data_IF_390765052599
#
_entry.id   IF_390765052599
#
_cell.length_a   1.000
_cell.length_b   1.000
_cell.length_c   1.000
_cell.angle_alpha   90.00
_cell.angle_beta   90.00
_cell.angle_gamma   90.00
#
_symmetry.space_group_name_H-M   'P 1'
#
loop_
_entity.id
_entity.type
_entity.pdbx_description
1 polymer ?
#
# COMPACT_ATOMS: atom_id res chain seq x y z
N UNK A 1 14.51 7.43 27.65
CA UNK A 1 13.14 6.58 27.97
C UNK A 1 14.42 5.20 27.92
N UNK A 2 14.86 4.92 29.03
CA UNK A 2 15.99 3.89 28.74
C UNK A 2 15.21 2.40 28.28
N UNK A 3 15.49 1.95 27.49
CA UNK A 3 14.90 0.47 26.99
C UNK A 3 15.96 -0.38 27.72
N UNK A 4 15.28 -1.20 28.89
CA UNK A 4 16.27 -2.06 30.26
C UNK A 4 15.96 -3.39 28.67
N UNK A 5 17.32 -3.54 28.41
CA UNK A 5 17.57 -4.73 27.88
C UNK A 5 17.31 -6.04 28.79
N UNK A 6 16.55 -6.82 28.70
CA UNK A 6 16.66 -8.35 29.51
C UNK A 6 17.06 -8.71 28.66
N UNK A 7 18.57 -9.27 29.27
CA UNK A 7 19.80 -10.23 28.96
C UNK A 7 19.01 -11.62 29.56
N UNK A 8 18.66 -12.23 28.69
CA UNK A 8 18.33 -13.69 28.80
C UNK A 8 19.07 -14.53 29.68
N UNK A 9 19.05 -15.61 31.00
CA UNK A 9 19.80 -15.84 31.64
C UNK A 9 20.80 -17.13 31.04
N UNK A 10 22.38 -17.00 31.05
CA UNK A 10 23.06 -18.11 30.44
C UNK A 10 22.86 -18.82 29.79
N UNK A 11 22.95 -18.75 28.40
CA UNK A 11 22.83 -19.86 27.37
C UNK A 11 23.61 -20.67 27.70
N UNK A 12 23.22 -22.01 28.09
CA UNK A 12 23.74 -23.25 28.17
C UNK A 12 24.51 -24.01 26.88
N UNK A 13 25.95 -24.21 26.63
CA UNK A 13 26.56 -24.92 25.51
C UNK A 13 25.52 -26.28 25.06
N UNK A 14 25.31 -26.35 24.31
CA UNK A 14 24.14 -27.26 23.44
C UNK A 14 22.64 -26.88 23.24
N UNK A 15 22.52 -25.96 23.02
CA UNK A 15 21.29 -24.95 23.28
C UNK A 15 21.30 -24.77 21.56
N UNK A 16 20.30 -25.34 21.02
CA UNK A 16 20.03 -25.39 19.64
C UNK A 16 19.72 -24.01 19.71
N UNK A 17 19.90 -22.66 19.15
CA UNK A 17 19.88 -21.57 17.82
C UNK A 17 19.02 -21.53 17.00
N UNK A 18 17.66 -21.11 16.22
CA UNK A 18 17.25 -20.78 15.29
C UNK A 18 17.36 -19.44 14.52
N UNK A 19 18.19 -19.41 13.29
CA UNK A 19 17.35 -17.95 12.96
C UNK A 19 16.21 -17.48 12.42
N UNK A 20 15.69 -16.34 12.88
CA UNK A 20 14.33 -15.60 12.59
C UNK A 20 13.98 -15.68 11.20
N UNK A 21 15.15 -15.43 10.10
CA UNK A 21 15.16 -14.95 8.88
C UNK A 21 15.27 -15.78 7.88
N UNK A 22 16.48 -16.71 8.37
CA UNK A 22 16.57 -17.63 7.51
C UNK A 22 16.33 -19.36 7.81
N UNK A 23 15.62 -19.70 9.19
CA UNK A 23 15.39 -20.79 9.98
C UNK A 23 16.72 -21.69 10.23
N UNK A 24 17.95 -21.33 10.01
CA UNK A 24 18.85 -21.80 10.01
C UNK A 24 19.22 -22.18 11.73
N UNK A 25 19.63 -23.73 11.80
CA UNK A 25 19.73 -23.89 13.35
C UNK A 25 21.22 -24.51 13.27
N UNK A 26 21.60 -23.60 15.00
CA UNK A 26 23.20 -23.83 14.97
C UNK A 26 23.06 -24.72 16.51
N UNK A 27 24.00 -25.30 17.57
CA UNK A 27 24.24 -25.24 19.19
C UNK A 27 25.13 -24.45 18.97
N UNK A 28 25.06 -23.80 20.32
CA UNK A 28 26.24 -23.17 20.86
C UNK A 28 27.23 -23.77 21.36
N UNK A 29 28.20 -23.63 20.90
CA UNK A 29 29.81 -24.46 21.64
C UNK A 29 30.30 -23.38 22.57
N UNK A 30 30.00 -22.48 23.18
CA UNK A 30 31.12 -21.77 24.03
C UNK A 30 29.79 -20.75 24.68
N UNK A 31 30.15 -21.21 26.32
CA UNK A 31 29.33 -20.52 27.82
C UNK A 31 29.04 -18.92 27.17
N UNK A 32 27.71 -18.33 26.95
CA UNK A 32 27.58 -17.22 27.43
C UNK A 32 28.19 -16.09 25.82
N UNK A 33 28.20 -16.77 25.04
CA UNK A 33 28.48 -16.04 23.59
C UNK A 33 27.48 -16.07 22.52
N UNK A 34 26.36 -15.41 22.52
CA UNK A 34 25.67 -15.34 21.44
C UNK A 34 25.90 -14.85 19.83
N UNK A 35 26.17 -15.31 18.83
CA UNK A 35 26.64 -14.93 18.05
C UNK A 35 26.22 -13.42 17.05
N UNK A 36 27.22 -12.42 17.26
CA UNK A 36 26.41 -11.37 16.50
C UNK A 36 25.55 -11.38 15.56
N UNK A 37 25.65 -12.43 14.11
CA UNK A 37 25.40 -12.60 12.95
C UNK A 37 24.83 -14.16 13.09
N UNK A 38 24.07 -14.68 11.94
CA UNK A 38 23.72 -15.38 11.86
C UNK A 38 24.65 -16.29 11.20
N UNK A 39 25.18 -17.82 11.45
CA UNK A 39 26.21 -18.42 11.13
C UNK A 39 25.68 -18.64 9.79
N UNK A 40 24.59 -18.62 9.40
CA UNK A 40 24.26 -19.27 7.89
C UNK A 40 24.28 -17.40 6.74
N UNK A 41 22.89 -16.95 7.01
CA UNK A 41 22.96 -15.33 6.28
C UNK A 41 23.18 -14.21 6.49
N UNK A 42 24.55 -14.04 7.64
CA UNK A 42 24.55 -13.04 8.34
C UNK A 42 23.45 -12.11 8.54
N UNK A 43 22.23 -12.70 9.21
CA UNK A 43 21.93 -11.66 9.40
C UNK A 43 21.62 -11.11 11.17
N UNK A 44 21.70 -10.05 11.39
CA UNK A 44 21.98 -9.21 12.55
C UNK A 44 21.09 -9.45 13.20
N UNK A 45 19.31 -9.70 12.76
CA UNK A 45 18.01 -9.85 13.23
C UNK A 45 17.66 -10.87 13.59
N UNK A 46 19.34 -11.67 13.56
CA UNK A 46 18.49 -13.63 13.23
C UNK A 46 17.57 -13.59 14.91
N UNK A 47 17.99 -13.40 15.88
CA UNK A 47 17.21 -13.28 17.08
C UNK A 47 16.21 -12.35 17.33
N UNK A 48 15.83 -12.00 16.89
CA UNK A 48 15.00 -10.63 17.03
C UNK A 48 13.76 -11.21 15.94
N UNK A 49 11.88 -10.83 16.65
CA UNK A 49 10.86 -11.47 15.38
C UNK A 49 11.28 -11.05 13.78
N UNK A 50 10.52 -11.44 13.22
CA UNK A 50 11.03 -11.38 11.49
C UNK A 50 9.65 -11.98 10.87
N UNK A 51 8.77 -10.75 10.15
CA UNK A 51 7.97 -11.48 9.50
C UNK A 51 8.39 -11.46 8.16
N UNK A 52 7.60 -11.98 7.26
CA UNK A 52 7.59 -12.05 5.47
C UNK A 52 6.12 -11.85 5.12
N UNK A 53 6.23 -10.84 4.24
CA UNK A 53 5.22 -10.23 3.75
C UNK A 53 5.06 -10.44 2.35
N UNK A 54 3.85 -10.53 1.50
CA UNK A 54 3.37 -10.68 0.15
C UNK A 54 2.95 -9.19 -0.23
N UNK A 55 2.91 -8.74 -1.02
CA UNK A 55 2.06 -7.88 -1.64
C UNK A 55 1.15 -8.46 -2.47
N UNK A 56 -0.40 -8.19 -2.61
CA UNK A 56 -1.72 -8.53 -3.06
C UNK A 56 -2.05 -8.14 -4.44
N UNK A 57 -0.73 -6.78 -4.90
CA UNK A 57 -1.04 -6.31 -5.45
C UNK A 57 -0.20 -6.29 -6.85
N UNK A 58 1.39 -6.55 -6.34
CA UNK A 58 2.51 -7.18 -7.46
C UNK A 58 3.21 -8.01 -6.75
N UNK A 59 2.95 -9.00 -6.18
CA UNK A 59 3.17 -10.00 -5.91
C UNK A 59 4.60 -10.36 -5.39
N UNK A 60 5.29 -9.04 -4.98
CA UNK A 60 6.37 -9.42 -4.65
C UNK A 60 6.55 -9.70 -2.83
N UNK A 61 7.61 -10.40 -2.35
CA UNK A 61 7.77 -10.86 -0.97
C UNK A 61 8.95 -10.29 -0.46
N UNK A 62 8.66 -9.74 0.82
CA UNK A 62 9.42 -9.12 1.37
C UNK A 62 9.82 -9.64 3.38
N UNK A 63 11.20 -9.51 3.62
CA UNK A 63 11.08 -9.91 4.98
C UNK A 63 11.35 -8.65 5.88
N UNK A 64 10.79 -8.17 6.70
CA UNK A 64 11.12 -7.08 7.84
C UNK A 64 10.80 -7.30 9.51
N UNK A 65 11.71 -6.48 10.61
CA UNK A 65 11.67 -6.34 11.86
C UNK A 65 10.23 -5.70 12.46
N UNK A 66 10.26 -4.89 11.36
CA UNK A 66 8.31 -4.18 11.12
C UNK A 66 7.38 -5.02 11.24
N UNK A 67 6.50 -5.34 12.72
CA UNK A 67 5.14 -6.18 11.89
C UNK A 67 4.27 -5.36 11.42
N UNK A 68 4.20 -4.36 11.44
CA UNK A 68 3.32 -3.16 10.02
C UNK A 68 3.37 -2.49 9.27
N UNK A 69 4.09 -2.74 8.48
CA UNK A 69 4.76 -2.51 7.06
C UNK A 69 3.51 -1.42 6.58
N UNK A 70 3.95 -0.39 6.41
CA UNK A 70 3.08 0.93 5.80
C UNK A 70 2.93 0.47 4.00
N UNK A 71 3.60 0.10 3.38
CA UNK A 71 3.90 0.09 2.10
C UNK A 71 4.68 -1.27 1.49
N UNK A 72 4.39 -1.42 0.12
CA UNK A 72 5.37 -2.61 -0.14
C UNK A 72 6.66 -1.57 -0.89
N UNK A 73 7.29 -2.39 -0.79
CA UNK A 73 8.84 -1.74 -0.97
C UNK A 73 9.04 -1.61 -2.95
N UNK A 74 8.02 -2.69 -3.31
CA UNK A 74 8.22 -2.78 -4.86
C UNK A 74 7.48 -2.00 -5.70
N UNK A 75 6.28 -1.72 -5.09
CA UNK A 75 4.90 -0.72 -6.09
C UNK A 75 4.46 0.27 -5.25
N UNK A 76 5.49 0.64 -4.05
CA UNK A 76 4.87 1.22 -2.77
C UNK A 76 3.48 1.50 -2.67
N UNK A 77 2.20 0.84 -2.88
CA UNK A 77 1.17 0.63 -2.56
C UNK A 77 0.94 0.36 -0.88
N UNK A 78 0.31 1.20 -0.54
CA UNK A 78 -0.02 1.18 0.83
C UNK A 78 -1.23 0.54 1.45
N UNK A 79 -1.91 -0.23 0.08
CA UNK A 79 -2.91 -1.52 0.20
C UNK A 79 -2.59 -2.27 -0.67
N UNK A 80 -1.15 -3.30 0.32
CA UNK A 80 -0.30 -4.50 -0.41
C UNK A 80 -0.68 -5.71 0.54
N UNK A 81 -1.65 -5.71 1.52
CA UNK A 81 -2.77 -6.64 2.12
C UNK A 81 -3.98 -6.39 1.75
N UNK A 82 -4.53 -5.61 0.91
CA UNK A 82 -6.16 -6.16 0.44
C UNK A 82 -5.69 -6.56 -1.07
N UNK A 83 -6.77 -7.96 -0.91
CA UNK A 83 -6.98 -8.58 -2.52
C UNK A 83 -7.32 -6.98 -3.68
N UNK A 84 -7.11 -7.07 -4.39
CA UNK A 84 -8.13 -6.33 -5.76
C UNK A 84 -9.34 -6.45 -5.17
N UNK A 85 -10.17 -5.99 -4.76
CA UNK A 85 -11.40 -5.87 -4.41
C UNK A 85 -11.61 -5.91 -6.26
N UNK A 86 -12.37 -6.75 -6.90
CA UNK A 86 -13.30 -6.52 -8.14
C UNK A 86 -13.99 -5.13 -7.99
N UNK A 87 -13.54 -4.15 -9.12
CA UNK A 87 -13.78 -3.10 -9.13
C UNK A 87 -15.49 -2.90 -8.76
N UNK A 88 -15.72 -2.62 -7.04
CA UNK A 88 -16.83 -2.11 -6.95
C UNK A 88 -17.70 -1.25 -8.09
N UNK A 89 -18.56 -1.54 -8.99
CA UNK A 89 -19.23 -0.85 -10.05
C UNK A 89 -19.29 0.55 -9.13
N UNK A 90 -18.08 1.48 -8.88
CA UNK A 90 -18.20 2.89 -8.39
C UNK A 90 -20.03 3.27 -8.25
N UNK A 91 -20.38 3.44 -6.62
CA UNK A 91 -21.58 3.75 -6.30
C UNK A 91 -22.67 4.57 -7.58
N UNK A 92 -23.33 3.85 -7.59
CA UNK A 92 -24.30 3.68 -8.57
C UNK A 92 -24.26 5.62 -9.19
N UNK A 93 -24.16 5.66 -10.65
CA UNK A 93 -23.65 6.69 -11.63
C UNK A 93 -24.85 7.92 -11.01
N UNK A 94 -23.92 8.63 -10.47
CA UNK A 94 -24.25 10.48 -9.63
C UNK A 94 -25.03 10.71 -10.69
N UNK A 95 -26.27 10.70 -10.89
CA UNK A 95 -26.85 11.53 -11.70
C UNK A 95 -27.07 12.96 -11.34
N UNK A 96 -26.10 14.35 -11.95
CA UNK A 96 -26.12 14.99 -11.93
C UNK A 96 -27.03 16.04 -10.90
N UNK A 97 -26.77 16.94 -10.24
CA UNK A 97 -28.34 17.32 -9.59
C UNK A 97 -28.39 18.81 -10.59
N UNK A 98 -27.42 19.10 -11.73
CA UNK A 98 -27.76 20.35 -12.37
C UNK A 98 -28.77 19.85 -13.16
N UNK A 99 -29.86 21.20 -13.59
CA UNK A 99 -30.61 21.49 -14.37
C UNK A 99 -30.26 21.20 -15.70
N UNK A 100 -31.35 20.65 -16.67
CA UNK A 100 -30.73 20.29 -18.13
C UNK A 100 -30.57 20.84 -18.66
N UNK A 101 -30.66 22.32 -18.85
CA UNK A 101 -29.92 22.91 -19.77
C UNK A 101 -28.82 24.08 -19.41
N UNK A 102 -28.31 23.11 -18.28
CA UNK A 102 -27.11 23.75 -17.78
C UNK A 102 -26.09 22.49 -18.00
N UNK A 103 -27.09 21.48 -18.18
CA UNK A 103 -26.24 20.18 -18.72
C UNK A 103 -25.78 19.72 -19.94
N UNK A 104 -26.71 20.74 -20.72
CA UNK A 104 -26.79 20.60 -22.07
C UNK A 104 -25.52 21.75 -22.67
N UNK A 105 -25.26 22.98 -22.02
CA UNK A 105 -24.33 23.60 -22.26
C UNK A 105 -22.78 23.43 -21.82
N UNK A 106 -22.98 22.50 -20.93
CA UNK A 106 -21.10 21.68 -20.36
C UNK A 106 -20.99 20.92 -21.48
N UNK A 107 -21.93 20.11 -22.08
CA UNK A 107 -22.07 19.13 -22.75
C UNK A 107 -21.37 19.22 -24.20
N UNK A 108 -21.70 20.89 -24.36
CA UNK A 108 -21.69 21.45 -25.63
C UNK A 108 -20.35 22.58 -25.74
N UNK A 109 -19.94 23.03 -24.48
CA UNK A 109 -18.67 23.28 -24.84
C UNK A 109 -17.20 22.05 -23.95
N UNK A 110 -18.03 20.99 -23.33
CA UNK A 110 -16.74 20.08 -23.83
C UNK A 110 -16.45 19.38 -25.14
N UNK A 111 -17.42 19.86 -25.88
CA UNK A 111 -18.10 18.96 -27.39
C UNK A 111 -16.80 19.32 -28.50
N UNK A 112 -17.05 21.43 -28.28
CA UNK A 112 -15.65 22.23 -28.70
C UNK A 112 -14.68 22.14 -28.66
N UNK A 113 -14.03 21.03 -27.39
CA UNK A 113 -12.21 20.91 -27.51
C UNK A 113 -12.27 21.63 -25.91
N UNK A 114 -12.95 21.78 -24.87
CA UNK A 114 -12.56 22.87 -23.53
C UNK A 114 -12.41 21.33 -22.72
N UNK A 115 -11.70 21.61 -21.80
CA UNK A 115 -11.11 20.63 -20.78
C UNK A 115 -12.14 20.85 -19.93
N UNK A 116 -12.91 19.84 -18.86
CA UNK A 116 -13.86 19.82 -17.82
C UNK A 116 -13.39 21.24 -16.61
N UNK A 117 -11.93 21.49 -16.40
CA UNK A 117 -11.57 22.40 -15.25
C UNK A 117 -11.46 24.33 -15.97
N UNK A 118 -11.96 24.26 -17.36
CA UNK A 118 -11.74 25.49 -18.13
C UNK A 118 -13.88 25.68 -18.11
N UNK A 119 -14.32 24.44 -18.40
CA UNK A 119 -15.70 24.61 -18.21
C UNK A 119 -16.06 24.89 -16.90
N UNK A 120 -15.87 24.07 -15.61
CA UNK A 120 -15.92 24.80 -14.38
C UNK A 120 -15.73 26.35 -13.98
N UNK A 121 -14.76 26.41 -14.36
CA UNK A 121 -14.17 28.21 -14.33
C UNK A 121 -15.01 28.99 -15.24
N UNK A 122 -15.76 28.75 -16.25
CA UNK A 122 -16.52 29.46 -17.23
C UNK A 122 -17.55 29.66 -16.77
N UNK A 123 -18.32 28.45 -16.47
CA UNK A 123 -19.81 28.71 -15.81
C UNK A 123 -19.70 28.95 -14.43
N UNK A 124 -18.65 28.80 -13.80
CA UNK A 124 -18.83 29.01 -12.48
C UNK A 124 -19.43 27.76 -11.62
N UNK A 125 -19.15 27.00 -12.18
CA UNK A 125 -19.45 25.42 -12.03
C UNK A 125 -18.43 25.06 -10.74
N UNK A 126 -19.09 23.77 -9.62
CA UNK A 126 -18.08 23.41 -9.04
C UNK A 126 -17.38 21.98 -10.08
N UNK A 127 -16.03 21.73 -9.84
CA UNK A 127 -15.58 20.87 -11.09
C UNK A 127 -16.17 19.53 -10.48
N UNK A 128 -16.70 19.08 -9.28
CA UNK A 128 -17.39 17.92 -9.29
C UNK A 128 -18.12 17.74 -10.07
N UNK A 129 -19.39 18.71 -10.49
CA UNK A 129 -20.72 19.32 -10.70
C UNK A 129 -20.08 18.76 -12.45
N UNK A 130 -19.65 19.27 -12.89
CA UNK A 130 -19.26 19.06 -14.42
C UNK A 130 -18.36 17.90 -14.64
N UNK A 131 -17.52 17.42 -13.74
CA UNK A 131 -17.58 15.62 -13.90
C UNK A 131 -18.61 14.92 -13.47
N UNK A 132 -19.80 15.08 -12.95
CA UNK A 132 -20.70 14.24 -12.65
C UNK A 132 -21.77 14.04 -14.09
N UNK A 133 -22.01 15.32 -14.56
CA UNK A 133 -22.33 15.29 -15.55
C UNK A 133 -21.82 14.98 -16.62
N UNK A 134 -20.66 14.72 -17.19
CA UNK A 134 -19.67 14.56 -17.54
C UNK A 134 -19.33 12.38 -17.72
N UNK A 135 -19.90 12.37 -16.48
CA UNK A 135 -19.47 10.60 -16.20
C UNK A 135 -21.10 10.11 -16.04
N UNK A 136 -22.45 10.59 -16.10
CA UNK A 136 -23.43 10.31 -16.41
C UNK A 136 -23.74 9.99 -17.98
N UNK A 137 -23.04 10.46 -18.78
CA UNK A 137 -23.12 10.99 -20.07
C UNK A 137 -22.28 10.02 -21.18
N UNK A 138 -20.86 9.71 -20.67
CA UNK A 138 -19.58 8.74 -21.13
C UNK A 138 -19.27 7.91 -20.09
N UNK A 139 -19.36 7.01 -19.81
CA UNK A 139 -18.54 6.54 -18.71
C UNK A 139 -17.52 5.88 -19.19
N UNK A 140 -17.02 5.41 -20.31
CA UNK A 140 -16.10 4.93 -20.73
C UNK A 140 -14.77 5.87 -21.57
N UNK A 141 -15.02 6.85 -21.93
CA UNK A 141 -14.51 7.94 -22.42
C UNK A 141 -13.21 8.31 -21.36
N UNK A 142 -11.90 8.36 -22.21
CA UNK A 142 -11.36 9.20 -20.99
C UNK A 142 -11.61 10.64 -20.87
N UNK A 143 -11.92 10.95 -19.89
CA UNK A 143 -12.32 12.77 -19.83
C UNK A 143 -11.44 13.54 -19.95
N UNK A 144 -11.52 14.65 -20.76
CA UNK A 144 -10.53 15.84 -20.77
C UNK A 144 -10.23 16.64 -19.56
N UNK A 145 -9.70 17.25 -18.85
CA UNK A 145 -9.13 17.25 -17.92
C UNK A 145 -8.77 18.60 -18.11
#
# INVERSE_FOLDING_TARGET
>A
MHSTVIVPPEVAPGTILSCSRCGHKWAIRKRGALPKNCPKCRSILWLKKYYNYNCLKCGHTWGTANDSPQRCPKCHTSKWNTPATEKTPRSEPVKSKLPQETKDKIKAVYTSGKGCLEIARDLGLAFSDVMDVMMESQPTDPIRI
#
